data_IF_155103079729
#
_entry.id   IF_155103079729
#
_cell.length_a   1.000
_cell.length_b   1.000
_cell.length_c   1.000
_cell.angle_alpha   90.00
_cell.angle_beta   90.00
_cell.angle_gamma   90.00
#
_symmetry.space_group_name_H-M   'P 1'
#
loop_
_entity.id
_entity.type
_entity.pdbx_description
1 polymer ?
#
# COMPACT_ATOMS: atom_id res chain seq x y z
N UNK A 1 11.19 -8.60 -36.16
CA UNK A 1 12.09 -9.81 -34.74
C UNK A 1 10.94 -10.01 -34.21
N UNK A 2 11.00 -11.34 -34.19
CA UNK A 2 10.18 -12.06 -33.16
C UNK A 2 10.86 -11.82 -31.73
N UNK A 3 9.91 -10.95 -30.93
CA UNK A 3 9.81 -11.11 -29.62
C UNK A 3 9.04 -12.12 -29.13
N UNK A 4 9.49 -12.87 -28.02
CA UNK A 4 9.73 -13.90 -27.02
C UNK A 4 8.85 -13.20 -25.73
N UNK A 5 7.67 -13.69 -24.81
CA UNK A 5 7.37 -13.55 -23.88
C UNK A 5 7.30 -14.46 -23.09
N UNK A 6 7.73 -14.48 -22.31
CA UNK A 6 7.69 -15.53 -21.10
C UNK A 6 6.90 -15.43 -19.77
N UNK A 7 5.29 -15.89 -19.91
CA UNK A 7 4.87 -16.33 -18.52
C UNK A 7 5.07 -17.39 -17.89
N UNK A 8 4.97 -16.70 -16.31
CA UNK A 8 5.44 -17.42 -15.25
C UNK A 8 4.43 -17.34 -14.15
N UNK A 9 3.65 -18.72 -13.69
CA UNK A 9 2.61 -18.18 -12.59
C UNK A 9 1.06 -17.97 -12.88
N UNK A 10 1.17 -18.41 -14.31
CA UNK A 10 -0.16 -18.53 -15.11
C UNK A 10 -1.09 -20.14 -14.41
N UNK A 11 -1.73 -20.25 -13.95
CA UNK A 11 -2.83 -20.85 -13.52
C UNK A 11 -2.95 -22.20 -14.38
N UNK A 12 -3.29 -23.29 -14.49
CA UNK A 12 -3.68 -24.32 -15.09
C UNK A 12 -4.82 -24.46 -15.28
N UNK A 13 -5.54 -23.62 -14.46
CA UNK A 13 -7.05 -23.15 -15.29
C UNK A 13 -7.50 -21.96 -16.14
N UNK A 14 -6.54 -21.36 -15.76
CA UNK A 14 -6.59 -19.71 -16.79
C UNK A 14 -5.34 -19.89 -18.05
N UNK A 15 -4.85 -21.19 -17.80
CA UNK A 15 -4.01 -21.87 -19.19
C UNK A 15 -5.13 -22.53 -20.39
N UNK A 16 -5.66 -23.63 -19.14
CA UNK A 16 -6.95 -23.85 -20.05
C UNK A 16 -7.93 -23.39 -20.79
N UNK A 17 -8.45 -22.18 -20.03
CA UNK A 17 -9.03 -21.43 -20.86
C UNK A 17 -8.90 -20.17 -21.81
N UNK A 18 -7.43 -20.14 -21.97
CA UNK A 18 -6.80 -19.51 -22.94
C UNK A 18 -6.81 -20.05 -24.12
N UNK A 19 -6.46 -21.68 -23.98
CA UNK A 19 -6.25 -22.04 -25.09
C UNK A 19 -7.81 -22.64 -25.68
N UNK A 20 -8.59 -22.95 -24.40
CA UNK A 20 -10.05 -22.77 -25.43
C UNK A 20 -10.71 -21.92 -26.13
N UNK A 21 -10.18 -20.36 -25.35
CA UNK A 21 -10.70 -18.91 -26.31
C UNK A 21 -9.79 -19.36 -27.86
N UNK A 22 -8.77 -20.08 -27.31
CA UNK A 22 -7.95 -19.77 -29.00
C UNK A 22 -8.87 -20.36 -29.78
N UNK A 23 -9.29 -21.72 -29.50
CA UNK A 23 -9.79 -22.77 -30.46
C UNK A 23 -11.01 -21.90 -31.15
N UNK A 24 -12.00 -21.51 -29.85
CA UNK A 24 -13.43 -20.86 -29.93
C UNK A 24 -13.38 -19.62 -30.88
N UNK A 25 -12.22 -18.75 -30.74
CA UNK A 25 -12.07 -17.29 -31.74
C UNK A 25 -11.07 -17.76 -33.10
N UNK A 26 -10.43 -18.47 -32.92
CA UNK A 26 -9.63 -18.97 -34.30
C UNK A 26 -8.32 -17.86 -34.25
N UNK A 27 -8.04 -17.39 -33.05
CA UNK A 27 -6.86 -16.12 -32.77
C UNK A 27 -6.02 -16.29 -31.91
N UNK A 28 -4.38 -16.18 -32.30
CA UNK A 28 -3.75 -16.47 -31.40
C UNK A 28 -3.39 -16.37 -30.02
N UNK A 29 -3.14 -16.74 -29.28
CA UNK A 29 -3.00 -16.55 -28.00
C UNK A 29 -2.54 -15.62 -27.50
N UNK A 30 -1.25 -15.18 -28.17
CA UNK A 30 -0.42 -13.65 -28.60
C UNK A 30 -1.68 -12.54 -28.40
N UNK A 31 -2.68 -12.62 -29.50
CA UNK A 31 -3.34 -11.55 -29.92
C UNK A 31 -4.82 -11.28 -29.01
N UNK A 32 -4.68 -12.44 -28.46
CA UNK A 32 -5.54 -12.36 -26.68
C UNK A 32 -5.17 -11.53 -25.89
N UNK A 33 -3.85 -11.71 -25.22
CA UNK A 33 -2.89 -11.11 -24.34
C UNK A 33 -2.59 -9.98 -24.62
N UNK A 34 -2.08 -9.68 -25.67
CA UNK A 34 -2.41 -8.40 -26.66
C UNK A 34 -3.21 -7.24 -25.86
N UNK A 35 -4.48 -7.49 -26.75
CA UNK A 35 -5.62 -7.13 -27.10
C UNK A 35 -5.82 -6.84 -25.03
N UNK A 36 -5.86 -7.90 -23.88
CA UNK A 36 -6.08 -7.63 -22.86
C UNK A 36 -5.17 -7.07 -22.07
N UNK A 37 -3.86 -6.58 -22.53
CA UNK A 37 -2.72 -5.85 -22.20
C UNK A 37 -3.18 -4.62 -22.92
N UNK A 38 -3.53 -3.91 -23.68
CA UNK A 38 -4.07 -2.55 -24.08
C UNK A 38 -5.33 -2.01 -23.77
N UNK A 39 -6.21 -3.25 -23.28
CA UNK A 39 -7.50 -2.97 -22.69
C UNK A 39 -6.95 -2.48 -21.61
N UNK A 40 -5.80 -3.21 -21.07
CA UNK A 40 -5.75 -2.84 -19.43
C UNK A 40 -5.30 -2.07 -19.06
N UNK A 41 -4.33 -1.38 -20.18
CA UNK A 41 -3.66 0.21 -20.29
C UNK A 41 -4.13 1.08 -20.79
N UNK A 42 -5.41 1.16 -21.70
CA UNK A 42 -6.50 1.37 -21.81
C UNK A 42 -7.13 2.47 -20.67
N UNK A 43 -7.37 1.03 -19.78
CA UNK A 43 -8.34 1.26 -18.28
C UNK A 43 -7.70 1.75 -17.43
N UNK A 44 -6.01 1.77 -17.77
CA UNK A 44 -5.33 2.48 -16.21
C UNK A 44 -5.51 4.10 -16.52
N UNK A 45 -6.32 3.93 -15.61
CA UNK A 45 -6.48 6.32 -15.50
C UNK A 45 -5.91 6.26 -14.63
N UNK A 46 -5.66 5.57 -13.84
CA UNK A 46 -4.71 6.07 -12.77
C UNK A 46 -3.17 5.87 -12.34
N UNK A 47 -2.49 7.75 -12.13
CA UNK A 47 -1.80 8.15 -12.07
C UNK A 47 -1.13 6.60 -10.80
N UNK A 48 0.46 5.64 -11.11
CA UNK A 48 0.70 5.32 -10.89
C UNK A 48 0.79 4.93 -9.15
N UNK A 49 0.01 4.48 -8.42
CA UNK A 49 -0.49 4.29 -7.18
C UNK A 49 0.49 3.10 -6.53
N UNK A 50 1.42 3.51 -5.51
CA UNK A 50 2.50 3.15 -4.82
C UNK A 50 2.13 2.76 -3.17
N UNK A 51 1.77 1.47 -2.76
CA UNK A 51 1.48 1.45 -1.53
C UNK A 51 2.40 0.16 -0.72
N UNK A 52 3.15 1.62 -0.02
CA UNK A 52 4.31 0.95 0.90
C UNK A 52 4.45 0.61 2.43
N UNK A 53 4.81 -0.24 2.97
CA UNK A 53 5.00 -0.54 4.53
C UNK A 53 6.18 -0.02 5.01
N UNK A 54 6.21 1.10 6.35
CA UNK A 54 7.40 1.75 6.68
C UNK A 54 7.39 0.98 8.38
N UNK A 55 8.27 -0.03 8.35
CA UNK A 55 8.90 -0.29 9.97
C UNK A 55 9.87 0.50 10.02
N UNK A 56 9.19 1.37 11.56
CA UNK A 56 10.36 2.21 11.85
C UNK A 56 10.79 1.32 13.43
N UNK A 57 11.98 1.61 14.20
CA UNK A 57 12.62 0.86 15.18
C UNK A 57 12.77 2.44 16.55
N UNK A 58 12.46 3.61 16.01
CA UNK A 58 12.92 4.49 17.17
C UNK A 58 11.98 5.88 16.31
N UNK A 59 11.46 6.91 17.26
CA UNK A 59 10.97 8.18 16.53
C UNK A 59 11.77 8.78 15.67
N UNK A 60 13.40 8.69 16.22
CA UNK A 60 13.93 9.69 15.40
C UNK A 60 14.25 9.61 14.05
N UNK A 61 14.15 7.75 13.73
CA UNK A 61 14.53 7.67 12.39
C UNK A 61 12.78 8.01 11.78
N UNK A 62 11.87 8.05 12.16
CA UNK A 62 10.49 8.43 11.61
C UNK A 62 10.72 9.45 11.49
N UNK A 63 11.07 10.19 12.39
CA UNK A 63 10.94 11.89 12.02
C UNK A 63 11.57 12.35 11.04
N UNK A 64 13.04 11.94 10.74
CA UNK A 64 13.61 11.85 9.78
C UNK A 64 13.21 11.38 8.22
N UNK A 65 12.66 10.34 8.53
CA UNK A 65 12.01 9.85 7.46
C UNK A 65 10.72 10.74 6.84
N UNK A 66 10.51 11.51 7.76
CA UNK A 66 9.10 12.49 7.40
C UNK A 66 9.64 13.40 6.87
N UNK A 67 10.52 13.97 7.59
CA UNK A 67 11.41 15.31 6.96
C UNK A 67 11.96 14.64 5.45
N UNK A 68 12.44 14.07 5.15
CA UNK A 68 13.04 13.83 4.08
C UNK A 68 12.20 13.87 3.08
N UNK A 69 10.95 13.01 3.27
CA UNK A 69 9.87 12.94 2.18
C UNK A 69 9.03 14.09 2.11
N UNK A 70 9.20 14.89 3.50
CA UNK A 70 8.36 16.31 3.05
C UNK A 70 9.44 17.32 2.07
N UNK A 71 10.54 17.13 2.46
CA UNK A 71 12.17 17.82 1.42
C UNK A 71 11.84 17.65 0.10
N UNK A 72 11.37 16.09 -0.47
CA UNK A 72 11.69 16.00 -2.19
C UNK A 72 9.90 16.17 -2.57
N UNK A 73 9.59 16.01 -1.87
CA UNK A 73 8.22 16.38 -2.23
C UNK A 73 8.19 17.41 -3.31
N UNK A 74 7.73 16.65 -4.30
CA UNK A 74 7.35 17.71 -5.59
C UNK A 74 6.57 19.08 -5.32
N UNK A 75 6.56 20.56 -5.82
CA UNK A 75 5.98 21.19 -5.01
C UNK A 75 4.55 21.44 -5.66
N UNK A 76 4.02 20.39 -6.85
CA UNK A 76 2.66 19.83 -7.11
C UNK A 76 2.09 18.76 -6.27
N UNK A 77 2.52 17.75 -5.34
CA UNK A 77 2.25 17.13 -4.85
C UNK A 77 1.02 17.68 -3.80
N UNK A 78 -0.53 17.33 -3.40
CA UNK A 78 -0.93 17.04 -2.19
C UNK A 78 -0.54 16.37 -1.11
N UNK A 79 -0.30 16.85 -0.05
CA UNK A 79 0.23 16.04 1.34
C UNK A 79 -0.71 15.69 2.16
N UNK A 80 -0.89 14.90 2.20
CA UNK A 80 -1.71 14.02 3.39
C UNK A 80 -0.93 13.44 4.86
N UNK A 81 -1.78 13.55 5.95
CA UNK A 81 -1.49 12.81 7.00
C UNK A 81 -2.94 12.03 7.65
N UNK A 82 -2.62 10.88 8.48
CA UNK A 82 -4.04 10.63 8.75
C UNK A 82 -3.58 9.91 10.00
N UNK A 83 -4.77 9.40 11.11
CA UNK A 83 -4.22 8.69 12.57
C UNK A 83 -4.53 9.60 13.82
N UNK A 84 -4.27 8.85 14.98
CA UNK A 84 -4.88 9.80 16.31
C UNK A 84 -4.13 11.00 16.34
N UNK A 85 -4.92 12.09 16.57
CA UNK A 85 -4.15 13.46 16.97
C UNK A 85 -3.01 12.84 17.90
N UNK A 86 -3.10 11.92 18.90
CA UNK A 86 -2.10 12.09 19.87
C UNK A 86 -0.56 11.52 19.33
N UNK A 87 -1.10 11.25 17.88
CA UNK A 87 0.61 10.45 17.58
C UNK A 87 1.33 11.42 17.02
N UNK A 88 2.64 10.76 17.40
CA UNK A 88 4.24 11.78 16.98
C UNK A 88 4.25 12.41 15.74
N UNK A 89 3.96 11.48 14.98
CA UNK A 89 3.92 11.78 12.94
C UNK A 89 2.95 12.26 12.91
N UNK A 90 1.69 12.35 13.24
CA UNK A 90 0.58 13.15 12.94
C UNK A 90 0.78 14.66 13.32
N UNK A 91 1.36 15.00 14.88
CA UNK A 91 1.82 16.18 14.96
C UNK A 91 2.87 16.73 14.26
N UNK A 92 3.71 16.25 13.96
CA UNK A 92 5.13 16.33 13.42
C UNK A 92 4.19 16.83 11.89
N UNK A 93 4.22 16.04 11.25
CA UNK A 93 3.28 16.38 9.96
C UNK A 93 2.15 17.63 9.77
N UNK A 94 1.58 17.83 10.33
CA UNK A 94 0.70 18.85 10.93
C UNK A 94 1.44 20.34 10.77
N UNK A 95 2.32 20.28 11.81
CA UNK A 95 3.03 20.96 12.14
C UNK A 95 3.91 21.62 10.74
N UNK A 96 4.22 20.96 9.66
CA UNK A 96 4.93 20.99 9.08
C UNK A 96 3.93 21.51 7.47
N UNK A 97 2.60 22.02 7.84
CA UNK A 97 2.12 22.07 6.48
C UNK A 97 0.97 21.10 5.90
N UNK A 98 1.11 19.94 6.41
CA UNK A 98 0.55 18.56 5.57
C UNK A 98 -1.36 18.41 6.03
N UNK A 99 -2.08 18.28 5.32
CA UNK A 99 -3.40 18.36 5.95
C UNK A 99 -3.90 17.00 6.23
N UNK A 100 -4.41 17.47 7.65
CA UNK A 100 -4.65 16.38 8.30
C UNK A 100 -6.49 15.65 8.08
N UNK A 101 -6.29 14.38 6.90
CA UNK A 101 -7.50 14.05 6.80
C UNK A 101 -8.61 13.32 7.70
N UNK A 102 -8.00 13.22 9.08
CA UNK A 102 -8.29 12.52 10.38
C UNK A 102 -10.05 12.95 10.63
N UNK A 103 -11.00 11.95 10.70
CA UNK A 103 -12.67 12.63 10.97
C UNK A 103 -12.57 12.75 12.64
N UNK A 104 -13.33 14.12 12.81
CA UNK A 104 -13.47 13.87 14.70
C UNK A 104 -14.81 13.31 14.64
N UNK A 105 -15.15 12.50 15.65
CA UNK A 105 -14.01 12.22 16.56
C UNK A 105 -13.52 10.94 16.16
N UNK A 106 -12.41 10.72 16.56
CA UNK A 106 -10.91 9.86 15.88
C UNK A 106 -12.00 8.50 16.85
N UNK A 107 -11.80 8.91 18.10
CA UNK A 107 -11.78 7.34 19.20
C UNK A 107 -13.23 6.74 19.23
N UNK A 108 -14.38 7.59 19.02
CA UNK A 108 -15.61 6.97 18.53
C UNK A 108 -15.88 6.40 17.14
N UNK A 109 -14.94 6.71 16.40
CA UNK A 109 -15.04 6.34 14.90
C UNK A 109 -14.18 5.21 14.67
N UNK A 110 -13.25 4.86 15.18
CA UNK A 110 -12.24 3.39 15.25
C UNK A 110 -13.34 2.70 15.56
N UNK A 111 -14.36 2.54 16.98
CA UNK A 111 -14.91 1.44 17.05
C UNK A 111 -15.22 0.53 15.94
N UNK A 112 -15.53 1.43 14.52
CA UNK A 112 -16.24 0.64 13.53
C UNK A 112 -15.11 0.49 12.34
N UNK A 113 -14.19 0.34 12.94
CA UNK A 113 -12.84 0.76 12.33
C UNK A 113 -12.86 1.12 10.23
N UNK A 114 -13.78 -0.19 9.90
CA UNK A 114 -13.98 -0.02 8.31
C UNK A 114 -15.16 0.65 8.06
N UNK A 115 -15.64 1.35 8.92
CA UNK A 115 -16.44 2.59 8.08
C UNK A 115 -16.38 3.55 8.35
N UNK A 116 -15.53 4.11 9.34
CA UNK A 116 -14.46 4.88 9.62
C UNK A 116 -13.39 5.08 8.49
N UNK A 117 -13.26 3.79 8.32
CA UNK A 117 -11.87 3.86 7.21
C UNK A 117 -12.18 4.93 6.11
N UNK A 118 -13.58 3.64 5.46
CA UNK A 118 -14.07 4.26 4.45
C UNK A 118 -14.02 5.25 4.25
N UNK A 119 -15.05 6.26 5.53
CA UNK A 119 -14.99 7.47 4.88
C UNK A 119 -13.59 8.35 4.71
N UNK A 120 -12.84 8.37 5.96
CA UNK A 120 -11.63 9.05 5.81
C UNK A 120 -11.02 8.84 4.41
N UNK A 121 -11.18 7.29 3.56
CA UNK A 121 -10.37 7.43 2.35
C UNK A 121 -11.12 8.22 1.42
N UNK A 122 -12.37 8.60 1.33
CA UNK A 122 -13.69 9.46 0.59
C UNK A 122 -12.99 10.90 0.70
N UNK A 123 -12.81 10.94 2.09
CA UNK A 123 -11.96 11.89 2.24
C UNK A 123 -10.96 12.80 1.96
N UNK A 124 -10.20 11.98 1.96
CA UNK A 124 -8.85 12.05 1.13
C UNK A 124 -9.19 12.13 -0.36
N UNK A 125 -9.85 11.13 -0.76
CA UNK A 125 -9.96 11.32 -2.32
C UNK A 125 -10.54 13.03 -3.15
N UNK A 126 -11.60 13.44 -1.68
CA UNK A 126 -12.23 14.55 -2.06
C UNK A 126 -11.57 15.48 -1.98
N UNK A 127 -10.55 15.76 -0.62
CA UNK A 127 -9.68 16.73 -0.28
C UNK A 127 -8.35 16.95 -1.53
N UNK A 128 -8.24 15.85 -2.10
CA UNK A 128 -6.93 15.80 -2.88
C UNK A 128 -7.44 16.16 -4.73
N UNK A 129 -8.82 16.10 -4.54
CA UNK A 129 -9.65 16.64 -6.21
C UNK A 129 -8.82 15.93 -7.54
N UNK A 130 -7.89 14.86 -6.90
CA UNK A 130 -7.30 14.12 -8.34
C UNK A 130 -6.06 14.74 -8.36
N UNK A 131 -5.01 14.91 -7.31
CA UNK A 131 -3.96 15.36 -7.88
C UNK A 131 -2.93 14.70 -6.57
N UNK A 132 -2.15 14.29 -7.64
CA UNK A 132 -1.16 13.40 -6.96
C UNK A 132 -1.15 13.44 -5.23
N UNK A 133 -0.77 12.31 -5.04
CA UNK A 133 -1.10 12.36 -2.98
C UNK A 133 -0.05 11.68 -2.64
N UNK A 134 0.76 12.32 -1.52
CA UNK A 134 1.54 11.92 -0.72
C UNK A 134 0.59 11.40 0.53
N UNK A 135 0.69 10.32 0.89
CA UNK A 135 0.00 9.86 2.41
C UNK A 135 0.90 9.34 3.08
N UNK A 136 1.18 10.02 4.54
CA UNK A 136 1.82 8.82 5.81
C UNK A 136 0.60 8.58 6.77
N UNK A 137 0.03 7.45 6.53
CA UNK A 137 -1.10 6.94 7.18
C UNK A 137 -1.00 6.28 8.60
N UNK A 138 -1.10 6.78 9.81
CA UNK A 138 -1.01 6.27 10.86
C UNK A 138 -2.00 5.60 11.23
N UNK A 139 -3.35 5.65 11.28
CA UNK A 139 -4.45 4.93 11.23
C UNK A 139 -4.30 3.54 11.78
N UNK A 140 -3.67 2.68 10.49
CA UNK A 140 -3.53 1.05 10.22
C UNK A 140 -2.81 0.55 11.23
N UNK A 141 -1.80 1.50 12.21
CA UNK A 141 -0.76 1.30 12.98
C UNK A 141 -1.77 0.62 13.76
N UNK A 142 -2.33 2.15 14.57
CA UNK A 142 -3.47 2.17 15.56
C UNK A 142 -4.55 1.92 15.65
N UNK A 143 -4.93 0.70 14.20
CA UNK A 143 -6.00 0.14 14.60
C UNK A 143 -5.38 -1.59 14.61
N UNK A 144 -4.11 -1.64 14.06
CA UNK A 144 -3.76 -3.12 14.56
C UNK A 144 -3.32 -3.11 16.22
N UNK A 145 -3.20 -2.24 16.87
CA UNK A 145 -2.49 -2.31 18.12
C UNK A 145 -4.44 -2.03 19.11
N UNK A 146 -4.96 -1.69 18.76
CA UNK A 146 -6.11 -1.76 19.49
C UNK A 146 -7.25 -2.70 19.11
N UNK A 147 -7.13 -3.30 18.02
CA UNK A 147 -8.43 -4.06 17.65
C UNK A 147 -7.29 -5.99 17.22
N UNK A 148 -6.51 -5.53 15.62
CA UNK A 148 -5.91 -6.52 15.26
C UNK A 148 -5.08 -6.36 14.38
N UNK A 149 -4.09 -7.37 13.98
CA UNK A 149 -3.65 -7.34 12.40
C UNK A 149 -4.48 -7.44 11.17
N UNK A 150 -5.35 -8.37 11.67
CA UNK A 150 -6.24 -8.92 10.69
C UNK A 150 -7.31 -7.71 10.10
N UNK A 151 -7.87 -6.99 11.10
CA UNK A 151 -8.43 -6.09 10.79
C UNK A 151 -7.56 -4.95 10.31
N UNK A 152 -6.74 -4.74 10.65
CA UNK A 152 -5.80 -3.53 10.21
C UNK A 152 -5.01 -3.95 8.29
N UNK A 153 -4.99 -5.09 8.08
CA UNK A 153 -5.10 -5.88 7.09
C UNK A 153 -6.00 -5.51 5.81
N UNK A 154 -7.24 -5.94 6.42
CA UNK A 154 -8.26 -5.74 5.78
C UNK A 154 -8.60 -4.10 5.39
N UNK A 155 -8.55 -3.34 6.04
CA UNK A 155 -8.50 -1.71 5.19
C UNK A 155 -7.50 -1.11 4.71
N UNK A 156 -6.24 -1.96 4.75
CA UNK A 156 -4.74 -1.28 3.67
C UNK A 156 -5.70 -2.19 2.67
N UNK A 157 -6.63 -3.33 2.32
CA UNK A 157 -7.23 -3.92 1.24
C UNK A 157 -8.19 -3.32 0.66
N UNK A 158 -8.90 -2.41 1.78
CA UNK A 158 -10.12 -1.47 1.20
C UNK A 158 -9.39 -0.01 0.71
N UNK A 159 -8.40 0.10 0.80
CA UNK A 159 -7.52 1.44 0.52
C UNK A 159 -7.11 1.16 -0.85
N UNK A 160 -6.27 -0.19 -1.18
CA UNK A 160 -5.92 -0.62 -2.51
C UNK A 160 -7.23 -1.36 -3.71
N UNK A 161 -8.27 -1.26 -3.54
CA UNK A 161 -9.74 -0.82 -4.19
C UNK A 161 -9.92 0.47 -4.84
N UNK A 162 -9.65 1.17 -4.03
CA UNK A 162 -9.78 2.60 -4.22
C UNK A 162 -8.91 3.63 -4.25
N UNK A 163 -7.49 3.22 -4.64
CA UNK A 163 -6.25 3.83 -4.10
C UNK A 163 -6.68 5.30 -4.68
N UNK A 164 -5.68 6.79 -4.50
CA UNK A 164 -5.68 7.83 -4.71
C UNK A 164 -4.52 7.55 -5.55
N UNK A 165 -4.38 8.65 -6.72
CA UNK A 165 -3.11 8.77 -7.50
C UNK A 165 -1.68 9.15 -6.96
N UNK A 166 -0.60 8.64 -6.24
CA UNK A 166 0.50 9.26 -5.55
C UNK A 166 1.28 7.70 -5.09
N UNK A 167 1.46 8.44 -3.47
CA UNK A 167 2.41 7.38 -2.48
C UNK A 167 1.41 7.07 -1.65
N UNK A 168 1.48 5.85 -0.66
CA UNK A 168 0.87 5.87 0.82
C UNK A 168 1.93 4.87 1.43
N UNK A 169 2.42 5.17 2.33
CA UNK A 169 3.26 4.93 3.34
C UNK A 169 2.41 4.71 4.13
N UNK A 170 2.31 3.35 4.74
CA UNK A 170 1.56 3.08 6.19
C UNK A 170 2.82 2.57 7.19
N UNK A 171 2.82 3.80 8.22
CA UNK A 171 4.07 3.59 9.29
C UNK A 171 3.93 2.65 10.53
N UNK A 172 4.42 1.45 10.33
CA UNK A 172 3.95 0.72 11.84
C UNK A 172 5.49 0.66 12.51
N UNK A 173 5.17 0.58 14.09
CA UNK A 173 6.46 0.69 14.91
C UNK A 173 6.36 -0.82 15.42
N UNK A 174 8.16 -0.84 15.21
CA UNK A 174 8.22 -2.15 15.37
C UNK A 174 8.67 -2.85 17.03
N UNK A 175 8.37 -1.53 17.67
CA UNK A 175 8.48 -1.62 19.12
C UNK A 175 7.12 -2.31 19.44
N UNK A 176 5.94 -1.63 18.76
CA UNK A 176 5.03 -2.69 19.09
C UNK A 176 4.49 -3.88 18.35
N UNK A 177 5.18 -4.18 17.44
CA UNK A 177 4.89 -5.31 16.72
C UNK A 177 5.34 -6.67 17.46
N UNK A 178 5.92 -6.63 18.57
CA UNK A 178 6.30 -7.43 19.14
C UNK A 178 4.95 -8.09 19.32
N UNK A 179 3.75 -7.89 19.57
CA UNK A 179 2.37 -8.35 19.66
C UNK A 179 1.70 -9.39 18.96
N UNK A 180 2.54 -9.06 17.44
CA UNK A 180 2.07 -9.76 16.54
C UNK A 180 2.57 -11.04 16.29
N UNK A 181 1.60 -12.27 15.59
CA UNK A 181 2.33 -13.74 15.34
C UNK A 181 3.04 -13.00 13.79
N UNK A 182 3.97 -13.50 13.82
CA UNK A 182 4.77 -13.85 12.67
C UNK A 182 3.55 -14.22 11.13
N UNK A 183 3.02 -14.66 11.62
CA UNK A 183 1.95 -15.20 9.88
C UNK A 183 1.07 -14.02 9.99
N UNK A 184 0.54 -13.08 10.77
CA UNK A 184 0.22 -11.61 10.70
C UNK A 184 1.00 -10.83 9.86
N UNK A 185 2.19 -11.02 10.36
CA UNK A 185 3.05 -10.10 10.20
C UNK A 185 3.31 -10.20 8.24
N UNK A 186 3.01 -11.43 8.25
CA UNK A 186 3.05 -11.69 6.38
C UNK A 186 2.42 -11.28 5.79
N UNK A 187 1.01 -11.42 6.82
CA UNK A 187 -0.51 -10.90 5.75
C UNK A 187 -0.38 -9.39 5.71
N UNK A 188 0.85 -8.44 6.62
CA UNK A 188 0.48 -6.83 6.84
C UNK A 188 2.12 -6.98 5.13
N UNK A 189 2.68 -7.77 5.34
CA UNK A 189 3.75 -7.53 3.96
C UNK A 189 3.44 -7.97 2.94
N UNK A 190 1.97 -8.80 2.53
CA UNK A 190 1.78 -9.43 1.17
C UNK A 190 1.01 -8.16 0.89
N UNK A 191 -0.12 -7.20 1.46
CA UNK A 191 -0.45 -6.31 1.36
C UNK A 191 0.38 -4.73 0.35
N UNK A 192 1.52 -5.20 0.42
CA UNK A 192 2.46 -3.67 0.30
C UNK A 192 3.46 -3.64 -0.49
N UNK A 193 3.42 -3.01 -1.74
CA UNK A 193 4.24 -3.21 -2.95
C UNK A 193 5.66 -3.42 -2.45
N UNK A 194 6.52 -2.82 -1.08
CA UNK A 194 7.23 -3.12 -0.70
C UNK A 194 7.36 -2.68 0.37
N UNK A 195 8.32 -2.79 1.54
CA UNK A 195 8.67 -3.00 2.62
C UNK A 195 9.83 -2.14 3.55
N UNK A 196 9.57 -0.39 3.76
CA UNK A 196 11.34 -0.21 4.09
C UNK A 196 11.43 -0.27 5.81
N UNK A 197 12.40 -0.46 6.14
CA UNK A 197 12.99 -0.15 7.45
C UNK A 197 13.46 0.55 7.65
N UNK A 198 13.54 1.27 8.75
CA UNK A 198 13.83 2.99 9.37
C UNK A 198 14.65 2.52 10.78
N UNK A 199 15.51 2.34 10.51
CA UNK A 199 16.66 2.31 11.49
C UNK A 199 18.31 3.41 11.70
N UNK A 200 18.26 3.83 12.90
CA UNK A 200 19.75 4.59 12.76
C UNK A 200 19.81 5.94 11.75
N UNK A 201 18.38 6.41 11.16
CA UNK A 201 18.32 7.51 10.22
C UNK A 201 18.58 6.36 8.82
N UNK A 202 18.29 5.79 8.43
CA UNK A 202 18.87 4.80 7.34
C UNK A 202 17.68 4.10 7.07
N UNK A 203 17.48 4.23 5.72
CA UNK A 203 16.06 3.60 5.00
C UNK A 203 16.70 2.65 4.37
N UNK A 204 16.26 1.21 4.51
CA UNK A 204 16.62 -0.19 4.42
C UNK A 204 15.27 -0.71 3.58
N UNK A 205 15.45 -1.40 2.34
CA UNK A 205 14.37 -2.54 1.75
C UNK A 205 14.58 -3.81 2.55
N UNK A 206 13.10 -4.35 3.20
CA UNK A 206 13.08 -5.37 3.37
C UNK A 206 12.44 -6.07 2.27
N UNK A 207 12.89 -7.25 2.14
CA UNK A 207 12.85 -8.00 0.44
C UNK A 207 12.18 -9.53 1.36
N UNK A 208 10.64 -9.57 1.42
CA UNK A 208 10.25 -11.26 1.60
C UNK A 208 9.55 -11.79 0.39
N UNK A 209 9.94 -12.86 0.22
CA UNK A 209 9.43 -13.80 -1.13
C UNK A 209 9.11 -14.85 -0.82
N UNK A 210 8.33 -15.27 -1.27
CA UNK A 210 7.52 -16.66 -1.19
C UNK A 210 8.70 -17.52 -1.80
N UNK A 211 9.65 -18.58 -1.42
CA UNK A 211 10.63 -19.47 -2.14
C UNK A 211 10.05 -20.39 -2.51
N UNK A 212 10.41 -21.41 -3.37
CA UNK A 212 9.87 -22.93 -3.51
C UNK A 212 11.11 -23.43 -2.72
N UNK A 213 10.84 -24.35 -1.71
CA UNK A 213 11.62 -25.69 -1.03
C UNK A 213 13.32 -25.73 -1.85
N UNK A 214 13.10 -25.99 -3.15
CA UNK A 214 14.26 -26.59 -4.15
C UNK A 214 15.25 -25.44 -4.32
N UNK A 215 14.93 -24.18 -3.90
CA UNK A 215 15.37 -22.80 -3.75
C UNK A 215 16.64 -22.50 -3.09
N UNK A 216 16.46 -23.53 -1.67
CA UNK A 216 17.18 -23.55 -0.13
C UNK A 216 18.11 -24.50 -0.37
N UNK A 217 18.76 -25.21 -1.83
CA UNK A 217 19.48 -25.93 -2.39
C UNK A 217 20.33 -25.50 -3.56
N UNK A 218 20.06 -24.44 -3.94
CA UNK A 218 20.99 -23.44 -4.92
C UNK A 218 21.27 -22.82 -4.57
#
# INVERSE_FOLDING_TARGET
>A
MAKVLYVRGFSDKLHEKLDDQVREEGIPAASILENAFEEWLKNKQSAPTRHFLVLYADDESLENFMKKVTDLNEDDWFNVTLGPESHAGVKYLKKHGWYDATLSPYAQGIKNPEKYSAKVFDNVRKVSANKQTCVIGFMTEDIAHHHSVEKATKIEGMYDSNKVGGVMFCPYDMRKISNFNLINMFEIFEKHERTFVLKNNEINELNVNKINCAKLFL
#
